data_IF_625163240375
#
_entry.id   IF_625163240375
#
_cell.length_a   1.000
_cell.length_b   1.000
_cell.length_c   1.000
_cell.angle_alpha   90.00
_cell.angle_beta   90.00
_cell.angle_gamma   90.00
#
_symmetry.space_group_name_H-M   'P 1'
#
loop_
_entity.id
_entity.type
_entity.pdbx_description
1 polymer ?
#
# COMPACT_ATOMS: atom_id res chain seq x y z
N UNK A 1 -29.56 73.24 9.83
CA UNK A 1 -29.35 74.09 11.05
C UNK A 1 -28.88 73.22 12.21
N UNK A 2 -28.14 73.13 12.81
CA UNK A 2 -27.32 72.78 13.63
C UNK A 2 -26.28 71.85 13.66
N UNK A 3 -24.84 71.65 13.22
CA UNK A 3 -23.67 72.23 14.26
C UNK A 3 -22.76 71.22 14.83
N UNK A 4 -21.32 71.14 14.39
CA UNK A 4 -20.54 70.35 14.78
C UNK A 4 -20.54 70.24 16.37
N UNK A 5 -19.74 68.79 16.64
CA UNK A 5 -18.77 68.60 18.20
C UNK A 5 -17.95 68.17 17.18
N UNK A 6 -17.25 68.35 18.05
CA UNK A 6 -15.11 67.59 18.08
C UNK A 6 -14.93 67.15 19.07
N UNK A 7 -14.22 66.20 19.69
CA UNK A 7 -13.42 65.91 20.36
C UNK A 7 -12.16 64.70 20.17
N UNK A 8 -10.90 65.03 20.47
CA UNK A 8 -9.70 65.16 20.18
C UNK A 8 -9.63 63.80 20.81
N UNK A 9 -8.53 62.51 20.75
CA UNK A 9 -7.99 61.60 21.55
C UNK A 9 -8.56 60.50 22.09
N UNK A 10 -7.51 59.35 22.03
CA UNK A 10 -6.77 59.06 23.32
C UNK A 10 -6.08 57.51 22.52
N UNK A 11 -4.84 57.50 22.41
CA UNK A 11 -3.44 56.43 21.87
C UNK A 11 -3.68 55.54 22.61
N UNK A 12 -4.05 54.36 22.13
CA UNK A 12 -3.80 53.23 22.96
C UNK A 12 -2.95 51.97 22.14
N UNK A 13 -1.57 51.74 22.20
CA UNK A 13 -0.76 51.05 21.96
C UNK A 13 -1.38 49.78 22.23
N UNK A 14 -1.50 49.18 21.00
CA UNK A 14 -1.63 47.51 21.10
C UNK A 14 -0.31 47.35 20.71
N UNK A 15 0.73 46.71 21.82
CA UNK A 15 2.08 45.62 21.52
C UNK A 15 1.28 44.48 20.57
N UNK A 16 1.99 44.95 19.43
CA UNK A 16 2.28 43.67 18.70
C UNK A 16 2.25 42.40 19.58
N UNK A 17 1.17 41.80 19.58
CA UNK A 17 1.16 40.12 20.07
C UNK A 17 2.29 39.66 18.91
N UNK A 18 3.57 39.45 19.31
CA UNK A 18 4.40 38.26 18.30
C UNK A 18 3.78 36.67 18.36
N UNK A 19 3.20 36.71 17.06
CA UNK A 19 2.90 35.12 16.91
C UNK A 19 4.44 34.82 17.17
N UNK A 20 4.20 33.70 18.33
CA UNK A 20 5.24 32.68 18.60
C UNK A 20 4.79 31.70 17.47
N UNK A 21 6.04 31.55 16.17
CA UNK A 21 5.47 30.30 15.36
C UNK A 21 6.13 29.32 16.38
N UNK A 22 5.24 28.76 16.47
CA UNK A 22 5.20 27.34 16.97
C UNK A 22 6.26 26.62 15.94
N UNK A 23 7.40 26.22 16.65
CA UNK A 23 8.30 25.12 15.78
C UNK A 23 7.12 23.78 15.76
N UNK A 24 7.02 23.34 14.78
CA UNK A 24 6.52 22.29 14.99
C UNK A 24 7.58 21.26 15.03
N UNK A 25 7.70 21.05 16.21
CA UNK A 25 8.13 19.44 16.50
C UNK A 25 8.42 18.41 15.26
N UNK A 26 9.56 17.77 14.72
CA UNK A 26 9.21 16.56 13.99
C UNK A 26 8.38 15.53 14.77
N UNK A 27 7.05 15.15 14.27
CA UNK A 27 6.82 13.89 15.03
C UNK A 27 7.51 12.84 14.50
N UNK A 28 7.77 11.99 16.02
CA UNK A 28 8.67 10.69 15.49
C UNK A 28 7.52 10.07 15.78
N UNK A 29 6.34 9.95 15.19
CA UNK A 29 5.20 9.19 14.90
C UNK A 29 5.02 8.03 14.02
N UNK A 30 5.65 6.69 14.01
CA UNK A 30 5.97 5.40 13.38
C UNK A 30 4.39 5.44 13.11
N UNK A 31 4.39 5.12 11.22
CA UNK A 31 3.08 4.99 11.01
C UNK A 31 2.52 3.53 11.08
N UNK A 32 1.00 3.28 11.59
CA UNK A 32 0.46 1.92 12.22
C UNK A 32 0.09 1.22 10.85
N UNK A 33 0.61 0.05 10.82
CA UNK A 33 0.44 -0.68 9.39
C UNK A 33 -0.55 -1.89 10.08
N UNK A 34 -1.65 -2.74 9.34
CA UNK A 34 -2.36 -3.84 9.63
C UNK A 34 -1.78 -4.55 8.43
N UNK A 35 -2.08 -6.20 8.86
CA UNK A 35 -1.61 -6.83 7.98
C UNK A 35 -2.36 -7.91 7.76
N UNK A 36 -3.07 -8.25 6.75
CA UNK A 36 -3.85 -9.84 6.70
C UNK A 36 -3.23 -11.24 5.80
N UNK A 37 -3.51 -11.84 5.72
CA UNK A 37 -3.49 -13.21 5.13
C UNK A 37 -4.47 -13.36 3.65
N UNK A 38 -3.61 -12.98 2.77
CA UNK A 38 -4.33 -13.36 1.14
C UNK A 38 -4.60 -14.14 0.69
N UNK A 39 -4.17 -15.16 1.02
CA UNK A 39 -3.81 -17.02 0.72
C UNK A 39 -3.43 -17.53 1.32
N UNK A 40 -3.86 -19.26 1.82
CA UNK A 40 -3.05 -20.05 2.45
C UNK A 40 -3.92 -21.63 1.66
N UNK A 41 -3.25 -22.69 1.27
CA UNK A 41 -3.86 -23.82 1.00
C UNK A 41 -2.50 -25.26 1.54
N UNK A 42 -1.71 -24.29 2.54
CA UNK A 42 -0.75 -25.21 3.01
C UNK A 42 0.42 -25.47 2.22
N UNK A 43 0.54 -25.03 0.71
CA UNK A 43 1.64 -25.15 0.34
C UNK A 43 2.59 -24.20 0.49
N UNK A 44 4.04 -24.48 -0.06
CA UNK A 44 5.22 -23.47 -0.20
C UNK A 44 5.10 -22.49 -0.99
N UNK A 45 3.91 -21.65 -0.95
CA UNK A 45 3.92 -19.94 -1.70
C UNK A 45 4.49 -19.07 -1.47
N UNK A 46 5.49 -18.74 -3.08
CA UNK A 46 6.58 -18.09 -3.01
C UNK A 46 6.97 -17.35 -4.12
N UNK A 47 7.97 -16.67 -4.01
CA UNK A 47 8.26 -15.89 -5.21
C UNK A 47 6.98 -14.72 -5.92
N UNK A 48 6.94 -14.20 -4.51
CA UNK A 48 5.65 -13.11 -4.91
C UNK A 48 5.69 -12.10 -5.57
N UNK A 49 4.81 -11.72 -6.74
CA UNK A 49 4.84 -10.45 -6.82
C UNK A 49 3.09 -10.03 -6.76
N UNK A 50 3.00 -8.75 -6.87
CA UNK A 50 1.81 -7.74 -6.37
C UNK A 50 1.66 -6.36 -7.57
N UNK A 51 0.41 -6.37 -8.36
CA UNK A 51 0.50 -5.39 -9.19
C UNK A 51 -0.77 -4.73 -9.60
N UNK A 52 -1.48 -3.71 -9.69
CA UNK A 52 -2.78 -2.77 -9.70
C UNK A 52 -3.01 -2.49 -11.33
N UNK A 53 -3.96 -3.35 -11.77
CA UNK A 53 -4.43 -2.82 -13.13
C UNK A 53 -6.09 -2.70 -13.37
N UNK A 54 -6.51 -1.59 -13.19
CA UNK A 54 -8.17 -0.76 -13.85
C UNK A 54 -9.02 -1.67 -12.29
N UNK A 55 -8.44 -0.82 -11.29
CA UNK A 55 -8.34 -0.78 -10.19
C UNK A 55 -8.53 -2.20 -9.78
N UNK A 56 -8.46 -3.08 -10.38
CA UNK A 56 -8.58 -4.58 -9.43
C UNK A 56 -6.59 -4.75 -8.85
N UNK A 57 -6.46 -5.24 -8.11
CA UNK A 57 -5.58 -6.68 -7.49
C UNK A 57 -4.93 -7.60 -7.57
N UNK A 58 -3.75 -7.56 -8.55
CA UNK A 58 -3.66 -8.95 -8.70
C UNK A 58 -2.30 -9.72 -8.26
N UNK A 59 -2.32 -10.68 -7.29
CA UNK A 59 -1.23 -11.13 -6.82
C UNK A 59 -0.72 -12.75 -7.59
N UNK A 60 0.81 -12.88 -7.79
CA UNK A 60 1.16 -13.67 -8.78
C UNK A 60 1.88 -14.67 -7.43
N UNK A 61 2.10 -16.03 -7.39
CA UNK A 61 3.08 -16.36 -6.65
C UNK A 61 3.10 -18.14 -7.42
N UNK A 62 4.52 -18.97 -7.37
CA UNK A 62 4.79 -19.93 -7.34
C UNK A 62 4.12 -20.72 -5.97
N UNK A 63 3.43 -22.05 -5.90
CA UNK A 63 2.65 -23.03 -5.73
C UNK A 63 3.43 -24.36 -5.50
N UNK A 64 4.01 -25.03 -4.31
CA UNK A 64 4.65 -26.32 -4.68
C UNK A 64 4.73 -27.22 -3.18
N UNK A 65 5.13 -28.21 -3.10
CA UNK A 65 5.23 -28.99 -2.22
C UNK A 65 6.55 -28.65 -0.93
N UNK A 66 7.42 -28.00 -1.48
CA UNK A 66 8.34 -27.25 -0.72
C UNK A 66 8.87 -26.32 -1.46
N UNK A 67 10.23 -25.99 -1.09
CA UNK A 67 11.32 -24.78 -1.77
C UNK A 67 11.44 -25.33 -3.03
N UNK A 68 12.05 -26.65 -3.06
CA UNK A 68 12.78 -27.19 -4.10
C UNK A 68 14.03 -26.98 -4.70
N UNK A 69 15.19 -27.00 -5.17
CA UNK A 69 16.49 -27.06 -6.36
C UNK A 69 15.42 -27.68 -7.42
N UNK A 70 16.24 -26.84 -8.59
CA UNK A 70 16.20 -27.67 -10.21
C UNK A 70 16.11 -29.25 -9.98
N UNK A 71 17.01 -29.40 -9.27
CA UNK A 71 17.28 -30.94 -9.59
C UNK A 71 16.90 -31.73 -8.57
N UNK A 72 15.94 -31.44 -7.53
CA UNK A 72 15.29 -31.85 -6.64
C UNK A 72 13.65 -32.46 -7.19
N UNK A 73 13.19 -32.44 -8.70
CA UNK A 73 11.71 -33.01 -9.15
C UNK A 73 11.17 -31.95 -8.70
N UNK A 74 10.94 -31.43 -7.87
CA UNK A 74 9.91 -30.73 -7.39
C UNK A 74 9.33 -29.75 -8.10
N UNK A 75 7.87 -30.15 -9.08
CA UNK A 75 7.12 -29.48 -9.60
C UNK A 75 6.39 -28.14 -8.55
N UNK A 76 6.43 -26.82 -9.34
CA UNK A 76 5.82 -26.00 -8.95
C UNK A 76 5.07 -25.49 -10.04
N UNK A 77 3.98 -24.50 -9.56
CA UNK A 77 2.45 -24.09 -10.31
C UNK A 77 3.04 -22.40 -9.99
N UNK A 78 2.32 -21.69 -11.35
CA UNK A 78 2.24 -20.60 -11.12
C UNK A 78 0.98 -19.98 -10.42
N UNK A 79 0.19 -19.53 -9.71
CA UNK A 79 -1.14 -19.09 -9.14
C UNK A 79 -1.21 -17.86 -9.14
N UNK A 80 -2.42 -17.18 -9.96
CA UNK A 80 -3.01 -15.85 -9.48
C UNK A 80 -3.89 -15.61 -8.79
N UNK A 81 -3.79 -14.19 -8.35
CA UNK A 81 -5.18 -14.52 -7.02
C UNK A 81 -5.25 -12.60 -7.67
N UNK A 82 -6.88 -12.66 -6.97
CA UNK A 82 -7.00 -10.99 -7.71
C UNK A 82 -8.22 -10.80 -6.24
N UNK A 83 -7.98 -9.60 -6.08
CA UNK A 83 -9.15 -8.71 -5.38
C UNK A 83 -9.34 -7.61 -5.32
N UNK A 84 -10.64 -6.59 -5.70
CA UNK A 84 -11.26 -5.46 -5.81
C UNK A 84 -11.09 -4.36 -4.49
N UNK A 85 -11.15 -5.12 -3.37
CA UNK A 85 -10.97 -4.42 -1.75
C UNK A 85 -10.29 -4.75 -0.70
N UNK A 86 -9.06 -5.61 -1.35
CA UNK A 86 -7.68 -5.94 -0.95
C UNK A 86 -8.00 -6.79 0.61
N UNK A 87 -9.46 -7.52 0.78
CA UNK A 87 -10.11 -8.27 1.89
C UNK A 87 -10.01 -9.57 1.19
N UNK A 88 -11.03 -9.60 0.00
CA UNK A 88 -11.98 -11.33 -0.15
C UNK A 88 -10.15 -11.24 -1.70
N UNK A 89 -10.01 -12.42 -1.52
CA UNK A 89 -9.09 -12.78 -2.83
C UNK A 89 -9.87 -13.81 -3.42
N UNK A 90 -9.31 -14.16 -4.70
CA UNK A 90 -9.67 -15.30 -5.16
C UNK A 90 -8.58 -15.78 -6.26
N UNK A 91 -8.40 -17.18 -6.53
CA UNK A 91 -7.64 -17.51 -7.21
C UNK A 91 -8.32 -17.41 -8.70
N UNK A 92 -7.84 -17.01 -9.62
CA UNK A 92 -7.82 -16.74 -11.22
C UNK A 92 -7.52 -17.09 -12.11
N UNK A 93 -6.43 -17.83 -12.04
CA UNK A 93 -5.64 -18.43 -12.99
C UNK A 93 -4.49 -19.40 -11.75
N UNK A 94 -4.41 -20.55 -12.95
CA UNK A 94 -2.92 -22.10 -12.56
C UNK A 94 -2.35 -22.15 -13.78
N UNK A 95 -1.09 -22.11 -13.67
CA UNK A 95 -0.41 -22.31 -14.62
C UNK A 95 0.64 -23.74 -14.51
N UNK A 96 0.42 -24.66 -14.71
CA UNK A 96 1.23 -25.64 -15.26
C UNK A 96 1.82 -26.33 -16.06
N UNK A 97 3.13 -26.73 -16.14
CA UNK A 97 3.80 -27.39 -17.54
C UNK A 97 4.01 -29.23 -16.89
N UNK A 98 3.83 -30.06 -17.52
CA UNK A 98 4.25 -31.32 -17.35
C UNK A 98 5.72 -31.52 -17.31
N UNK A 99 6.45 -31.93 -16.30
CA UNK A 99 7.64 -32.01 -15.80
C UNK A 99 8.36 -30.92 -15.72
N UNK A 100 7.73 -29.52 -15.53
CA UNK A 100 8.48 -28.57 -15.57
C UNK A 100 7.92 -27.51 -14.36
N UNK A 101 9.42 -27.09 -13.75
CA UNK A 101 9.05 -26.38 -12.27
C UNK A 101 9.35 -25.07 -12.76
N UNK A 102 7.94 -24.55 -12.66
CA UNK A 102 7.46 -22.81 -13.35
C UNK A 102 7.90 -22.23 -11.89
N UNK A 103 8.91 -20.78 -12.00
CA UNK A 103 9.78 -20.21 -11.22
C UNK A 103 8.96 -18.71 -11.29
N UNK A 104 9.30 -18.24 -10.15
CA UNK A 104 9.56 -16.73 -10.23
C UNK A 104 8.81 -15.78 -11.30
N UNK A 105 7.62 -15.93 -10.97
CA UNK A 105 6.50 -15.03 -11.95
C UNK A 105 6.51 -13.57 -11.69
N UNK A 106 6.29 -13.42 -12.65
CA UNK A 106 6.40 -11.21 -12.36
C UNK A 106 5.13 -10.91 -13.46
N UNK A 107 4.15 -9.46 -12.89
CA UNK A 107 3.23 -9.23 -13.45
C UNK A 107 3.92 -7.96 -13.82
N UNK A 108 3.85 -7.35 -14.74
CA UNK A 108 3.62 -5.90 -15.61
C UNK A 108 2.60 -5.60 -15.82
N UNK A 109 2.31 -4.28 -15.75
CA UNK A 109 1.02 -3.75 -17.09
C UNK A 109 2.20 -2.68 -17.97
N UNK A 110 1.86 -3.54 -19.29
CA UNK A 110 2.24 -3.39 -20.31
C UNK A 110 1.50 -2.11 -21.16
N UNK A 111 2.26 -1.23 -22.08
CA UNK A 111 0.91 -0.36 -22.89
C UNK A 111 -0.02 -0.62 -23.74
#
# INVERSE_FOLDING_TARGET
MRAAISVFGILSILCGFGASSGMAEPSDAVPEFTTSKIFDDGSYNCFTDLTQFNNVWYCTFRSAISHGDPSSGVIGSIVVIRSVDLIQWHEIARFHLDGVDLRDPKLTVAP
#
